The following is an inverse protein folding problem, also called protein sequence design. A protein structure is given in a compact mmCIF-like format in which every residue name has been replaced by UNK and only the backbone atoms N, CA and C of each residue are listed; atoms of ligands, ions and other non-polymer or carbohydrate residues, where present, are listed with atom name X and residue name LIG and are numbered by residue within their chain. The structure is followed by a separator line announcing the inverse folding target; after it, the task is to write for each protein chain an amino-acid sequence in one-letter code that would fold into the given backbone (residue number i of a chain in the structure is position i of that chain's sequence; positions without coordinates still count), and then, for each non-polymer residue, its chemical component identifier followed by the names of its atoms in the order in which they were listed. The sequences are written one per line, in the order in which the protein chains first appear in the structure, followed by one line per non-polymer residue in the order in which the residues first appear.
data_IF_334567044905
#
_entry.id   IF_334567044905
#
_cell.length_a   1.000
_cell.length_b   1.000
_cell.length_c   1.000
_cell.angle_alpha   90.00
_cell.angle_beta   90.00
_cell.angle_gamma   90.00
#
_symmetry.space_group_name_H-M   'P 1'
#
loop_
_entity.id
_entity.type
_entity.pdbx_description
1 polymer ?
#
# COMPACT_ATOMS: atom_id res chain seq x y z
N UNK A 1 -24.98 -59.15 64.38
CA UNK A 1 -24.44 -57.72 64.63
C UNK A 1 -23.47 -56.97 63.94
N UNK A 2 -23.95 -55.95 62.83
CA UNK A 2 -23.49 -55.34 61.95
C UNK A 2 -24.36 -54.28 62.80
N UNK A 3 -22.78 -53.46 63.06
CA UNK A 3 -23.07 -52.21 63.31
C UNK A 3 -22.33 -51.03 61.86
N UNK A 4 -23.78 -51.05 61.34
CA UNK A 4 -24.08 -49.93 60.39
C UNK A 4 -23.63 -48.37 60.99
N UNK A 5 -22.11 -48.01 60.79
CA UNK A 5 -21.51 -46.89 60.84
C UNK A 5 -21.95 -45.31 60.20
N UNK A 6 -23.18 -44.92 60.70
CA UNK A 6 -24.03 -43.85 59.86
C UNK A 6 -22.70 -42.97 59.82
N UNK A 7 -22.18 -42.60 58.70
CA UNK A 7 -21.32 -41.07 58.67
C UNK A 7 -21.99 -39.93 58.56
N UNK A 8 -21.49 -39.44 59.35
CA UNK A 8 -21.91 -37.75 59.52
C UNK A 8 -22.04 -36.48 58.60
N UNK A 9 -23.49 -36.57 58.18
CA UNK A 9 -23.77 -35.83 57.32
C UNK A 9 -22.93 -34.77 56.31
N UNK A 10 -22.11 -34.07 57.85
CA UNK A 10 -21.10 -32.82 57.34
C UNK A 10 -20.04 -33.37 57.05
N UNK A 11 -19.24 -34.32 57.24
CA UNK A 11 -18.17 -34.63 56.12
C UNK A 11 -18.31 -34.98 54.50
N UNK A 12 -19.86 -35.72 54.21
CA UNK A 12 -20.08 -35.30 52.91
C UNK A 12 -19.90 -34.60 52.58
N UNK A 13 -20.40 -33.37 52.86
CA UNK A 13 -20.69 -31.51 52.46
C UNK A 13 -19.42 -31.08 51.92
N UNK A 14 -18.09 -31.33 52.81
CA UNK A 14 -17.04 -30.51 53.18
C UNK A 14 -15.97 -31.77 51.70
N UNK A 15 -16.79 -32.74 51.94
CA UNK A 15 -15.96 -33.23 50.35
C UNK A 15 -16.56 -32.98 49.15
N UNK A 16 -17.71 -32.58 48.74
CA UNK A 16 -18.31 -32.11 47.89
C UNK A 16 -17.83 -30.83 47.54
N UNK A 17 -17.36 -29.90 48.32
CA UNK A 17 -17.10 -28.40 48.01
C UNK A 17 -15.70 -28.21 47.92
N UNK A 18 -15.16 -29.47 48.42
CA UNK A 18 -13.64 -29.32 48.27
C UNK A 18 -12.95 -29.78 46.87
N UNK A 19 -14.09 -30.90 46.30
CA UNK A 19 -13.99 -31.13 44.69
C UNK A 19 -14.21 -30.40 44.07
N UNK A 20 -15.53 -29.74 44.17
CA UNK A 20 -15.94 -28.83 43.49
C UNK A 20 -14.91 -27.29 42.95
N UNK A 21 -14.24 -27.57 44.34
CA UNK A 21 -13.35 -25.95 44.62
C UNK A 21 -11.84 -26.50 43.55
N UNK A 22 -11.59 -27.96 43.80
CA UNK A 22 -10.72 -28.17 42.84
C UNK A 22 -10.94 -28.41 41.13
N UNK A 23 -12.22 -28.69 41.04
CA UNK A 23 -12.64 -29.02 39.72
C UNK A 23 -13.17 -27.47 38.86
N UNK A 24 -13.61 -26.54 39.81
CA UNK A 24 -13.18 -25.02 39.28
C UNK A 24 -12.50 -24.23 39.14
N UNK A 25 -10.78 -24.87 39.82
CA UNK A 25 -9.78 -23.88 39.94
C UNK A 25 -9.22 -24.91 38.43
N UNK A 26 -9.24 -25.96 38.35
CA UNK A 26 -8.59 -26.47 36.93
C UNK A 26 -9.26 -26.27 35.55
N UNK A 27 -10.92 -25.72 36.22
CA UNK A 27 -10.97 -24.89 34.96
C UNK A 27 -10.94 -23.95 34.50
N UNK A 28 -10.41 -23.16 35.47
CA UNK A 28 -9.93 -21.85 35.20
C UNK A 28 -8.68 -21.65 34.82
N UNK A 29 -7.84 -22.73 35.14
CA UNK A 29 -5.98 -22.65 34.52
C UNK A 29 -6.33 -23.19 33.15
N UNK A 30 -7.46 -24.14 32.66
CA UNK A 30 -7.64 -24.51 31.24
C UNK A 30 -8.07 -23.70 30.36
N UNK A 31 -9.01 -22.74 31.11
CA UNK A 31 -9.23 -21.45 30.45
C UNK A 31 -8.13 -20.02 30.00
N UNK A 32 -6.99 -20.44 31.13
CA UNK A 32 -6.29 -19.38 31.00
C UNK A 32 -5.45 -19.37 30.05
N UNK A 33 -4.91 -21.05 29.98
CA UNK A 33 -4.02 -21.92 28.76
C UNK A 33 -4.66 -21.25 27.60
N UNK A 34 -5.78 -21.63 27.25
CA UNK A 34 -6.07 -21.81 26.20
C UNK A 34 -5.94 -20.78 25.29
N UNK A 35 -6.54 -19.10 26.54
CA UNK A 35 -6.84 -17.60 25.66
C UNK A 35 -4.89 -17.47 25.58
N UNK A 36 -3.95 -17.95 26.69
CA UNK A 36 -1.97 -17.79 26.19
C UNK A 36 -1.81 -18.20 25.10
N UNK A 37 -2.16 -19.35 24.78
CA UNK A 37 -2.18 -20.37 23.63
C UNK A 37 -2.71 -19.54 22.29
N UNK A 38 -4.38 -18.95 22.07
CA UNK A 38 -4.37 -18.43 21.32
C UNK A 38 -3.94 -16.80 20.87
N UNK A 39 -4.00 -16.09 22.16
CA UNK A 39 -2.46 -15.42 21.91
C UNK A 39 -1.48 -15.13 21.24
N UNK A 40 -0.70 -16.29 21.63
CA UNK A 40 0.50 -16.49 21.03
C UNK A 40 0.39 -16.84 19.23
N UNK A 41 -1.21 -17.72 19.21
CA UNK A 41 -1.32 -18.17 17.91
C UNK A 41 -1.64 -16.90 17.07
N UNK A 42 -2.03 -16.00 17.73
CA UNK A 42 -2.92 -14.90 16.73
C UNK A 42 -1.46 -14.20 16.26
N UNK A 43 -0.69 -13.48 17.48
CA UNK A 43 0.45 -12.85 17.45
C UNK A 43 1.68 -13.65 16.61
N UNK A 44 1.47 -15.01 16.06
CA UNK A 44 2.38 -15.97 15.28
C UNK A 44 1.91 -15.40 13.91
N UNK A 45 0.33 -15.52 13.85
CA UNK A 45 -0.20 -15.32 12.83
C UNK A 45 -0.37 -13.58 12.16
N UNK A 46 -0.18 -12.63 13.25
CA UNK A 46 0.17 -11.13 12.73
C UNK A 46 1.36 -11.26 12.45
N UNK A 47 2.67 -11.85 12.32
CA UNK A 47 4.20 -11.85 11.81
C UNK A 47 3.55 -12.65 10.17
N UNK A 48 2.63 -13.30 10.34
CA UNK A 48 2.37 -14.32 8.14
C UNK A 48 1.19 -13.42 7.87
N UNK A 49 0.08 -12.50 8.77
CA UNK A 49 -0.43 -12.17 8.38
C UNK A 49 0.08 -10.86 7.13
N UNK A 50 -0.28 -10.67 6.06
CA UNK A 50 -0.10 -9.32 5.15
C UNK A 50 -0.49 -8.38 5.81
N UNK A 51 0.99 -7.47 5.81
CA UNK A 51 0.97 -6.39 6.40
C UNK A 51 -0.19 -5.41 5.82
N UNK A 52 -0.46 -4.58 6.47
CA UNK A 52 -1.25 -3.37 5.66
C UNK A 52 -1.02 -2.78 4.36
N UNK A 53 0.46 -2.89 4.02
CA UNK A 53 1.24 -2.56 3.72
C UNK A 53 0.91 -3.89 2.11
N UNK A 54 1.07 -5.25 2.75
CA UNK A 54 0.60 -6.08 1.66
C UNK A 54 -0.60 -5.90 1.11
N UNK A 55 -1.73 -6.15 2.02
CA UNK A 55 -2.97 -5.36 1.25
C UNK A 55 -3.14 -4.53 0.30
N UNK A 56 -2.20 -3.42 0.75
CA UNK A 56 -2.67 -2.63 -0.34
C UNK A 56 -1.69 -2.45 -1.30
N UNK A 57 -0.28 -3.13 -1.32
CA UNK A 57 0.08 -3.87 -2.06
C UNK A 57 -0.48 -4.65 -3.54
N UNK A 58 -1.59 -5.92 -2.69
CA UNK A 58 -2.21 -6.04 -3.45
C UNK A 58 -3.42 -5.78 -4.13
N UNK A 59 -4.08 -4.86 -3.50
CA UNK A 59 -5.01 -3.74 -3.96
C UNK A 59 -4.29 -3.13 -5.07
N UNK A 60 -3.28 -3.28 -5.61
CA UNK A 60 -2.62 -2.63 -6.20
C UNK A 60 -2.94 -3.51 -7.55
N UNK A 61 -2.44 -4.29 -7.57
CA UNK A 61 -2.60 -5.57 -8.36
C UNK A 61 -3.69 -5.77 -8.62
N UNK A 62 -5.00 -6.00 -8.08
CA UNK A 62 -6.08 -6.58 -8.30
C UNK A 62 -7.47 -5.23 -8.56
N UNK A 63 -6.87 -3.46 -7.55
CA UNK A 63 -7.47 -2.77 -8.03
C UNK A 63 -7.83 -1.64 -9.28
N UNK A 64 -8.60 -0.89 -8.91
CA UNK A 64 -8.76 0.33 -10.30
C UNK A 64 -7.22 0.61 -10.83
N UNK A 65 -8.41 1.43 -12.05
CA UNK A 65 -7.20 1.75 -13.39
C UNK A 65 -5.71 2.22 -12.42
N UNK A 66 -4.26 2.16 -13.10
CA UNK A 66 -2.83 2.41 -12.50
C UNK A 66 -3.26 4.15 -12.24
N UNK A 67 -2.86 5.28 -11.15
CA UNK A 67 -2.93 6.09 -10.73
C UNK A 67 -3.13 6.95 -11.36
N UNK A 68 -1.80 6.73 -12.32
CA UNK A 68 -1.35 7.39 -13.34
C UNK A 68 -2.52 7.44 -14.58
N UNK A 69 -2.77 6.17 -15.24
CA UNK A 69 -3.93 6.16 -16.20
C UNK A 69 -5.21 7.07 -15.74
N UNK A 70 -5.34 6.32 -14.31
CA UNK A 70 -6.57 7.44 -13.87
C UNK A 70 -6.56 8.94 -13.91
N UNK A 71 -5.42 9.46 -13.29
CA UNK A 71 -4.98 10.99 -13.28
C UNK A 71 -5.00 11.31 -14.34
N UNK A 72 -4.49 10.99 -15.90
CA UNK A 72 -4.00 11.21 -17.23
C UNK A 72 -5.69 11.11 -17.77
N UNK A 73 -6.14 10.57 -17.62
CA UNK A 73 -7.32 9.92 -18.09
C UNK A 73 -8.86 10.74 -17.17
N UNK A 74 -8.68 11.12 -16.49
CA UNK A 74 -9.44 12.32 -15.95
C UNK A 74 -9.34 13.32 -15.86
N UNK A 75 -8.00 13.94 -15.96
CA UNK A 75 -7.38 15.63 -16.37
C UNK A 75 -7.30 15.96 -17.78
N UNK A 76 -6.78 15.01 -18.93
CA UNK A 76 -6.39 14.42 -20.25
C UNK A 76 -7.53 13.89 -21.26
N UNK A 77 -8.35 12.89 -20.61
CA UNK A 77 -9.02 11.96 -21.33
C UNK A 77 -10.25 12.57 -22.33
N UNK A 78 -10.56 14.09 -21.96
CA UNK A 78 -11.35 14.82 -22.68
C UNK A 78 -10.89 15.83 -24.16
N UNK A 79 -9.50 15.97 -23.89
CA UNK A 79 -9.33 16.46 -24.96
C UNK A 79 -8.01 15.71 -25.85
N UNK A 80 -7.88 14.35 -25.26
CA UNK A 80 -6.87 13.25 -25.73
C UNK A 80 -7.54 12.07 -25.88
N UNK A 81 -7.79 11.11 -27.12
CA UNK A 81 -7.97 9.76 -26.88
C UNK A 81 -7.31 8.86 -26.34
N UNK A 82 -7.90 7.52 -26.16
CA UNK A 82 -6.99 6.24 -25.59
C UNK A 82 -6.13 5.81 -26.51
N UNK A 83 -6.20 6.24 -27.97
CA UNK A 83 -5.27 6.06 -28.48
C UNK A 83 -4.38 6.72 -28.84
N UNK A 84 -4.53 8.39 -29.23
CA UNK A 84 -3.31 9.09 -28.62
C UNK A 84 -2.46 9.27 -27.43
N UNK A 85 -3.44 8.48 -26.47
CA UNK A 85 -2.56 8.24 -25.69
C UNK A 85 -1.83 7.33 -25.19
N UNK A 86 -2.08 6.28 -25.91
CA UNK A 86 -1.35 5.16 -26.20
C UNK A 86 -0.01 5.11 -27.14
N UNK A 87 -0.54 6.19 -27.87
CA UNK A 87 0.70 6.26 -28.26
C UNK A 87 2.12 7.31 -28.11
N UNK A 88 1.67 8.14 -27.40
CA UNK A 88 1.87 9.67 -26.19
C UNK A 88 2.51 8.13 -24.83
N UNK A 89 2.29 7.27 -24.96
CA UNK A 89 2.74 6.10 -23.43
C UNK A 89 3.29 4.68 -24.40
N UNK A 90 3.08 4.65 -25.44
CA UNK A 90 3.47 3.46 -26.39
C UNK A 90 3.74 3.41 -27.30
N UNK A 91 5.31 3.31 -27.55
CA UNK A 91 6.17 3.14 -28.48
C UNK A 91 5.81 4.42 -29.97
N UNK A 92 7.17 4.98 -29.77
CA UNK A 92 7.41 6.20 -30.51
C UNK A 92 8.09 7.49 -30.78
N UNK A 93 8.88 7.93 -31.75
CA UNK A 93 9.37 9.76 -31.21
C UNK A 93 8.98 10.69 -30.30
N UNK A 94 7.34 10.19 -30.30
CA UNK A 94 6.78 11.27 -29.37
C UNK A 94 6.84 10.90 -27.47
N UNK A 95 7.52 9.49 -27.40
CA UNK A 95 7.75 9.51 -25.77
C UNK A 95 8.91 9.64 -25.41
N UNK A 96 9.66 10.06 -26.35
CA UNK A 96 11.33 11.05 -26.24
C UNK A 96 10.96 12.12 -26.15
N UNK A 97 10.15 13.30 -26.61
CA UNK A 97 10.21 14.70 -25.69
C UNK A 97 9.56 14.75 -24.88
N UNK A 98 8.50 13.88 -24.21
CA UNK A 98 8.06 14.64 -23.01
C UNK A 98 9.30 13.82 -21.60
N UNK A 99 9.87 12.48 -22.26
CA UNK A 99 10.06 12.38 -20.88
C UNK A 99 12.47 12.80 -21.05
N UNK A 100 12.14 13.72 -21.86
CA UNK A 100 13.58 14.42 -21.30
C UNK A 100 13.46 15.73 -21.13
N UNK A 101 11.91 16.02 -20.29
CA UNK A 101 11.79 17.47 -19.84
C UNK A 101 12.53 17.20 -18.42
N UNK A 102 12.85 18.48 -17.94
CA UNK A 102 13.31 18.66 -16.72
C UNK A 102 11.51 19.14 -15.95
N UNK A 103 11.72 19.61 -14.31
CA UNK A 103 10.66 19.67 -13.76
C UNK A 103 9.77 21.19 -14.48
N UNK A 104 10.98 22.20 -14.90
CA UNK A 104 10.60 23.72 -15.33
C UNK A 104 10.11 23.32 -16.59
N UNK A 105 10.64 22.54 -17.50
CA UNK A 105 9.93 22.15 -18.80
C UNK A 105 8.34 21.70 -18.69
N UNK A 106 8.02 20.84 -17.94
CA UNK A 106 6.61 19.85 -17.28
C UNK A 106 5.88 21.14 -17.20
N UNK A 107 6.52 22.27 -16.08
CA UNK A 107 5.38 23.36 -15.95
C UNK A 107 5.31 24.09 -16.79
N UNK A 108 6.11 24.41 -17.49
CA UNK A 108 5.44 25.26 -19.00
C UNK A 108 4.76 24.74 -19.99
N UNK A 109 5.20 23.53 -19.93
CA UNK A 109 4.02 22.60 -20.86
C UNK A 109 2.87 22.58 -20.58
N UNK A 110 2.82 22.15 -19.11
CA UNK A 110 1.40 22.36 -18.75
C UNK A 110 0.30 23.77 -18.92
N UNK A 111 1.46 24.36 -18.27
CA UNK A 111 1.11 26.45 -18.36
C UNK A 111 0.31 26.84 -20.08
N UNK A 112 1.26 26.09 -20.82
CA UNK A 112 0.96 25.68 -22.43
C UNK A 112 -0.50 25.12 -22.95
N UNK A 113 -0.70 24.00 -21.86
CA UNK A 113 -1.85 23.21 -22.26
C UNK A 113 -2.96 24.41 -21.72
N UNK A 114 -2.90 24.69 -20.69
CA UNK A 114 -3.82 25.70 -20.03
C UNK A 114 -3.97 27.21 -20.26
N UNK A 115 -3.27 27.15 -21.55
CA UNK A 115 -3.61 28.25 -22.08
C UNK A 115 -4.26 28.32 -23.55
N UNK A 116 -4.91 26.88 -24.17
CA UNK A 116 -5.40 26.52 -25.16
C UNK A 116 -6.58 26.57 -24.96
N UNK A 117 -7.68 27.02 -25.49
CA UNK A 117 -9.05 26.72 -25.46
C UNK A 117 -9.65 25.57 -25.28
N UNK A 118 -10.37 25.27 -24.10
CA UNK A 118 -10.67 23.58 -23.51
C UNK A 118 -10.41 23.56 -22.27
N UNK A 119 -9.05 23.54 -22.06
CA UNK A 119 -8.33 22.78 -20.95
C UNK A 119 -8.58 23.13 -19.82
N UNK A 120 -9.37 22.98 -18.65
CA UNK A 120 -9.35 23.66 -17.59
C UNK A 120 -8.81 22.61 -16.41
N UNK A 121 -7.53 22.18 -16.02
CA UNK A 121 -6.79 21.31 -15.06
C UNK A 121 -7.29 22.05 -13.68
N UNK A 122 -7.93 21.62 -12.80
CA UNK A 122 -8.05 22.44 -11.62
C UNK A 122 -7.35 23.19 -10.95
N UNK A 123 -6.87 23.53 -10.34
CA UNK A 123 -5.91 24.54 -9.50
C UNK A 123 -5.28 22.96 -8.11
N UNK A 124 -6.13 21.94 -8.01
CA UNK A 124 -6.20 21.15 -6.60
C UNK A 124 -5.78 19.56 -7.62
N UNK A 125 -5.69 19.86 -8.41
CA UNK A 125 -5.78 18.26 -9.87
C UNK A 125 -4.24 18.77 -9.81
N UNK A 126 -3.89 19.73 -10.40
CA UNK A 126 -2.51 20.12 -10.90
C UNK A 126 -1.35 19.79 -10.48
N UNK A 127 -0.81 19.04 -8.67
CA UNK A 127 0.21 18.62 -8.47
C UNK A 127 0.45 17.28 -8.87
N UNK A 128 -1.14 16.87 -9.54
CA UNK A 128 -1.17 15.33 -9.30
C UNK A 128 -0.90 15.26 -11.09
N UNK A 129 -1.59 16.17 -11.59
CA UNK A 129 -0.95 15.82 -13.01
C UNK A 129 0.84 16.01 -13.44
N UNK A 130 1.32 17.41 -12.40
CA UNK A 130 2.73 17.10 -12.47
C UNK A 130 3.40 16.07 -12.37
N UNK A 131 2.87 15.22 -11.35
CA UNK A 131 3.57 14.03 -10.97
C UNK A 131 3.25 12.80 -11.56
N UNK A 132 2.08 12.59 -12.42
CA UNK A 132 1.74 11.70 -13.34
C UNK A 132 2.71 12.36 -14.53
N UNK A 133 2.93 13.42 -15.08
CA UNK A 133 3.75 13.29 -16.22
C UNK A 133 5.32 13.01 -15.86
N UNK A 134 5.83 13.39 -14.63
CA UNK A 134 7.09 13.28 -13.82
C UNK A 134 7.35 11.54 -13.84
N UNK A 135 6.06 11.01 -13.61
CA UNK A 135 6.16 9.69 -13.36
C UNK A 135 6.57 8.44 -15.02
N UNK A 136 6.00 10.01 -15.89
CA UNK A 136 6.31 9.16 -17.50
C UNK A 136 7.45 8.85 -17.99
N UNK A 137 8.72 9.40 -17.14
CA UNK A 137 9.90 9.80 -17.42
C UNK A 137 10.12 8.04 -17.09
N UNK A 138 10.27 7.64 -15.70
CA UNK A 138 10.19 6.41 -15.64
C UNK A 138 9.18 5.73 -16.53
N UNK A 139 8.53 5.32 -17.14
CA UNK A 139 7.73 5.18 -18.33
C UNK A 139 8.68 4.97 -19.46
N UNK A 140 9.52 5.80 -20.10
CA UNK A 140 10.53 5.57 -20.69
C UNK A 140 11.42 4.67 -20.75
N UNK A 141 11.90 3.99 -19.76
CA UNK A 141 13.20 3.28 -19.83
C UNK A 141 12.54 1.93 -19.33
N UNK A 142 11.14 1.91 -18.31
CA UNK A 142 10.79 0.67 -17.77
C UNK A 142 9.41 0.29 -18.49
N UNK A 143 8.67 -0.97 -18.22
CA UNK A 143 7.34 -1.21 -18.32
C UNK A 143 6.76 -0.54 -17.58
N UNK A 144 5.21 -0.29 -17.46
CA UNK A 144 4.91 -0.23 -16.59
C UNK A 144 4.39 -0.96 -15.57
N UNK A 145 4.83 -2.44 -16.15
CA UNK A 145 4.17 -3.51 -15.61
C UNK A 145 5.94 -3.85 -14.12
N UNK A 146 7.39 -3.44 -15.05
CA UNK A 146 8.16 -3.24 -14.02
C UNK A 146 8.19 -2.31 -12.80
N UNK A 147 7.45 -0.77 -13.64
CA UNK A 147 7.30 0.02 -12.54
C UNK A 147 6.29 -0.57 -11.86
N UNK A 148 4.96 -1.15 -12.21
CA UNK A 148 4.16 -1.93 -10.38
C UNK A 148 4.64 -2.79 -9.54
N UNK A 149 5.79 -3.05 -9.85
CA UNK A 149 6.95 -3.82 -8.84
C UNK A 149 7.20 -3.21 -7.56
N UNK A 150 7.40 -1.77 -7.99
CA UNK A 150 7.44 -1.21 -6.93
C UNK A 150 7.03 -1.08 -6.28
N UNK A 151 5.33 -1.12 -6.20
CA UNK A 151 4.04 -1.32 -5.46
C UNK A 151 3.90 -1.99 -4.66
N UNK A 152 5.18 -3.15 -4.87
CA UNK A 152 4.87 -4.17 -3.51
C UNK A 152 5.92 -4.21 -2.75
N UNK A 153 7.00 -3.56 -3.03
CA UNK A 153 7.85 -3.12 -2.23
C UNK A 153 7.74 -2.29 -0.86
N UNK A 154 8.71 -2.22 0.12
CA UNK A 154 8.48 -1.49 1.53
C UNK A 154 8.70 -0.17 1.28
N UNK A 155 8.14 0.89 1.71
CA UNK A 155 8.26 2.72 1.43
C UNK A 155 9.70 3.12 1.02
N UNK A 156 11.03 2.11 2.28
CA UNK A 156 12.32 2.71 2.35
C UNK A 156 12.84 1.99 1.04
N UNK A 157 12.33 0.85 0.78
CA UNK A 157 12.85 -0.27 -0.44
C UNK A 157 12.66 0.24 -1.64
N UNK A 158 11.16 1.18 -1.64
CA UNK A 158 10.60 1.66 -3.27
C UNK A 158 11.92 2.83 -3.08
N UNK A 159 11.82 4.03 -1.93
CA UNK A 159 13.02 5.00 -2.34
C UNK A 159 13.94 4.60 -2.31
N UNK A 160 14.84 3.31 -1.83
CA UNK A 160 16.09 2.96 -2.08
C UNK A 160 16.54 2.92 -3.75
N UNK A 161 15.88 1.80 -4.04
CA UNK A 161 15.69 1.51 -6.03
C UNK A 161 15.64 2.67 -6.44
N UNK A 162 14.43 3.89 -6.35
CA UNK A 162 14.48 5.40 -6.80
C UNK A 162 16.04 5.86 -6.85
N UNK A 163 16.47 6.07 -5.78
CA UNK A 163 17.71 6.67 -5.49
C UNK A 163 18.92 5.79 -6.22
N UNK A 164 18.96 4.58 -6.21
CA UNK A 164 19.36 3.68 -7.06
C UNK A 164 19.67 4.14 -8.71
N UNK A 165 18.30 4.00 -9.12
CA UNK A 165 17.87 4.42 -10.36
C UNK A 165 18.68 5.95 -10.92
N UNK A 166 18.57 6.99 -9.89
CA UNK A 166 18.83 8.37 -10.25
C UNK A 166 20.38 8.13 -10.48
N UNK A 167 21.17 7.36 -9.48
CA UNK A 167 22.95 7.26 -9.88
C UNK A 167 23.10 6.42 -10.83
N UNK A 168 22.17 5.79 -11.28
CA UNK A 168 22.80 5.13 -12.84
C UNK A 168 23.47 5.89 -14.17
N UNK A 169 23.91 5.75 -14.71
CA UNK A 169 24.72 5.89 -15.89
C UNK A 169 23.65 6.54 -17.28
N UNK A 170 22.99 8.11 -17.51
CA UNK A 170 21.94 8.25 -18.04
C UNK A 170 20.72 8.07 -17.57
N UNK A 171 20.11 8.48 -16.41
CA UNK A 171 19.32 8.55 -15.51
C UNK A 171 19.17 9.79 -15.76
N UNK A 172 17.73 10.52 -16.21
CA UNK A 172 17.31 11.86 -16.68
C UNK A 172 16.49 12.70 -15.34
N UNK A 173 16.07 11.49 -14.49
CA UNK A 173 15.58 11.96 -13.04
C UNK A 173 16.58 13.03 -12.25
N UNK A 174 16.22 14.26 -12.04
CA UNK A 174 16.70 14.65 -10.74
C UNK A 174 16.71 13.94 -9.18
N UNK A 175 17.15 14.51 -8.42
CA UNK A 175 16.34 14.75 -7.37
C UNK A 175 15.14 14.91 -6.23
N UNK A 176 14.99 16.37 -7.18
CA UNK A 176 13.46 16.86 -7.24
C UNK A 176 12.36 16.53 -7.96
N UNK A 177 12.44 15.51 -8.97
CA UNK A 177 11.47 14.68 -9.74
C UNK A 177 11.25 12.64 -9.21
N UNK A 178 12.13 12.68 -8.34
CA UNK A 178 12.18 11.43 -7.25
C UNK A 178 11.70 11.74 -6.14
N UNK A 179 11.52 12.86 -5.41
CA UNK A 179 10.79 13.55 -4.01
C UNK A 179 9.45 13.65 -4.71
N UNK A 180 9.18 14.25 -6.13
CA UNK A 180 7.82 14.41 -6.31
C UNK A 180 6.82 13.34 -7.22
N UNK A 181 7.71 12.42 -7.77
CA UNK A 181 6.76 10.79 -8.02
C UNK A 181 7.16 9.91 -6.68
N UNK A 182 7.99 10.38 -5.72
CA UNK A 182 7.96 9.87 -4.09
C UNK A 182 6.47 10.13 -3.57
N UNK A 183 5.96 11.20 -3.46
CA UNK A 183 4.97 12.44 -2.65
C UNK A 183 3.62 11.80 -3.48
N UNK A 184 3.57 11.92 -4.60
CA UNK A 184 2.58 11.60 -5.43
C UNK A 184 1.82 10.19 -5.24
N UNK A 185 2.95 9.45 -5.42
CA UNK A 185 2.74 7.72 -4.63
C UNK A 185 2.72 7.37 -3.87
N UNK A 186 3.16 7.98 -3.19
CA UNK A 186 2.44 8.38 -1.48
C UNK A 186 0.79 8.71 -1.29
N UNK A 187 0.61 9.90 -1.57
CA UNK A 187 -0.55 10.06 -1.37
C UNK A 187 -1.46 9.14 -1.82
N UNK A 188 -1.64 8.31 -3.11
CA UNK A 188 -2.19 7.57 -4.27
C UNK A 188 -2.22 5.57 -3.19
N UNK A 189 -0.73 5.41 -2.71
CA UNK A 189 -0.53 4.25 -1.96
C UNK A 189 -0.50 4.39 -0.54
N UNK A 190 -0.66 5.37 -0.02
CA UNK A 190 -0.96 5.63 1.71
C UNK A 190 0.40 5.56 2.17
N UNK A 191 1.15 6.05 1.39
CA UNK A 191 2.40 6.52 2.36
C UNK A 191 2.42 8.35 2.72
N UNK A 192 2.15 7.87 4.27
CA UNK A 192 2.64 9.23 5.29
C UNK A 192 3.42 8.77 5.66
N UNK A 193 4.61 9.68 4.99
CA UNK A 193 5.73 9.31 6.48
C UNK A 193 5.22 10.46 7.35
N UNK A 194 5.01 9.90 8.52
CA UNK A 194 5.19 10.68 9.33
C UNK A 194 6.57 10.89 10.21
#
# INVERSE_FOLDING_TARGET
MESTTSVPRGARRRTFFMFLGVATFALVVFLVQLVVSLHNDVAGLRDVLATKEDLTNLAMTIGPLDPVEATLTGACGDCHDRATFATAHGEGEALQYVCNLDTDEIDELISRMMERNGVAIAAEDMPRVEAALTYMKCAHCHTIDRIRELAIMSQEERWEVILAMMNEPGATISQEDARRVRDFYGEFWGWHVQ
#
